data_IF_610785766494
#
_entry.id   IF_610785766494
#
_cell.length_a   1.000
_cell.length_b   1.000
_cell.length_c   1.000
_cell.angle_alpha   90.00
_cell.angle_beta   90.00
_cell.angle_gamma   90.00
#
_symmetry.space_group_name_H-M   'P 1'
#
loop_
_entity.id
_entity.type
_entity.pdbx_description
1 polymer ?
#
# COMPACT_ATOMS: atom_id res chain seq x y z
N UNK A 1 -4.14 0.36 2.65
CA UNK A 1 -5.66 1.24 2.69
C UNK A 1 -5.50 2.21 2.15
N UNK A 2 -5.09 3.42 3.26
CA UNK A 2 -5.03 4.99 3.97
C UNK A 2 -4.33 5.39 2.05
N UNK A 3 -3.16 4.94 2.00
CA UNK A 3 -2.18 5.53 0.68
C UNK A 3 -3.56 5.88 -0.43
N UNK A 4 -3.48 3.84 -0.77
CA UNK A 4 -4.32 3.81 -2.16
C UNK A 4 -5.56 4.85 -2.20
N UNK A 5 -6.36 4.68 -1.06
CA UNK A 5 -7.75 5.66 -1.04
C UNK A 5 -7.60 7.14 -1.01
N UNK A 6 -6.61 7.37 -0.57
CA UNK A 6 -6.23 8.93 -0.73
C UNK A 6 -5.41 9.46 -2.60
N UNK A 7 -4.44 8.11 -3.11
CA UNK A 7 -4.34 8.13 -4.08
C UNK A 7 -5.30 8.28 -5.72
N UNK A 8 -6.40 7.52 -4.85
CA UNK A 8 -7.49 7.08 -5.73
C UNK A 8 -8.71 8.70 -5.26
N UNK A 9 -8.64 9.44 -4.32
CA UNK A 9 -9.10 10.27 -4.50
C UNK A 9 -8.64 11.55 -5.00
N UNK A 10 -6.82 11.61 -4.86
CA UNK A 10 -6.70 12.71 -5.81
C UNK A 10 -6.76 12.05 -7.33
N UNK A 11 -7.02 11.05 -7.92
CA UNK A 11 -6.95 10.19 -8.80
C UNK A 11 -8.14 11.33 -9.59
N UNK A 12 -9.10 11.15 -8.96
CA UNK A 12 -10.85 11.88 -9.39
C UNK A 12 -10.91 12.73 -8.75
N UNK A 13 -10.43 13.81 -7.82
CA UNK A 13 -10.60 14.89 -7.59
C UNK A 13 -9.65 16.16 -8.22
N UNK A 14 -8.91 15.82 -8.62
CA UNK A 14 -7.29 16.21 -9.57
C UNK A 14 -7.14 17.29 -8.01
N UNK A 15 -6.90 17.12 -6.73
CA UNK A 15 -6.69 18.22 -5.95
C UNK A 15 -6.09 17.18 -5.16
N UNK A 16 -4.88 17.73 -4.64
CA UNK A 16 -4.38 16.91 -3.36
C UNK A 16 -5.27 17.69 -1.78
N UNK A 17 -6.36 17.14 -1.68
CA UNK A 17 -6.85 18.01 -0.33
C UNK A 17 -6.58 16.88 0.84
N UNK A 18 -5.22 17.33 1.12
CA UNK A 18 -4.38 17.12 2.66
C UNK A 18 -5.97 17.40 3.39
N UNK A 19 -6.75 16.52 3.54
CA UNK A 19 -8.23 16.65 4.05
C UNK A 19 -7.02 16.58 5.84
N UNK A 20 -8.27 17.09 6.55
CA UNK A 20 -8.04 17.83 7.62
C UNK A 20 -7.42 16.38 9.27
N UNK A 21 -7.70 14.82 7.96
CA UNK A 21 -7.36 13.87 8.62
C UNK A 21 -6.92 13.04 7.60
N UNK A 22 -5.69 13.35 6.98
CA UNK A 22 -4.90 12.35 6.05
C UNK A 22 -5.01 10.93 5.88
N UNK A 23 -4.74 10.64 7.34
CA UNK A 23 -4.45 9.35 7.69
C UNK A 23 -3.19 8.87 7.84
N UNK A 24 -2.34 9.12 6.67
CA UNK A 24 -0.57 8.36 7.01
C UNK A 24 -0.08 9.65 8.04
N UNK A 25 -0.24 10.96 7.77
CA UNK A 25 0.57 12.35 8.67
C UNK A 25 -0.16 11.97 10.11
N UNK A 26 -1.59 11.72 10.10
CA UNK A 26 -1.87 11.72 11.65
C UNK A 26 -1.23 10.60 12.36
N UNK A 27 -1.48 9.10 11.74
CA UNK A 27 -0.85 7.99 11.74
C UNK A 27 0.49 8.05 12.30
N UNK A 28 1.62 8.53 11.39
CA UNK A 28 3.02 8.87 11.69
C UNK A 28 2.90 9.55 12.90
N UNK A 29 2.39 10.47 13.21
CA UNK A 29 2.17 11.88 14.03
C UNK A 29 2.00 11.24 15.45
N UNK A 30 0.68 10.29 15.26
CA UNK A 30 0.35 9.25 16.45
C UNK A 30 1.38 8.45 17.03
N UNK A 31 2.39 7.28 16.19
CA UNK A 31 3.27 6.35 16.46
C UNK A 31 4.23 7.35 16.89
N UNK A 32 4.76 8.27 16.37
CA UNK A 32 6.05 9.05 17.11
C UNK A 32 5.19 9.79 18.89
N UNK A 33 4.04 9.97 18.44
CA UNK A 33 3.78 10.41 20.06
C UNK A 33 3.80 8.96 20.91
N UNK A 34 3.06 8.25 20.38
CA UNK A 34 3.43 6.74 21.03
C UNK A 34 5.02 6.44 21.73
N UNK A 35 5.91 6.22 20.38
CA UNK A 35 6.73 6.04 20.94
C UNK A 35 7.85 7.27 22.04
N UNK A 36 7.38 8.04 21.52
CA UNK A 36 7.92 9.13 22.33
C UNK A 36 7.28 8.53 23.87
N UNK A 37 6.05 8.38 23.97
CA UNK A 37 5.40 8.22 25.78
C UNK A 37 6.18 6.45 26.31
N UNK A 38 6.34 5.82 25.17
CA UNK A 38 7.19 4.67 25.34
C UNK A 38 8.66 4.37 26.16
N UNK A 39 9.08 5.62 25.90
CA UNK A 39 10.71 5.99 25.60
C UNK A 39 10.48 7.02 27.56
N UNK A 40 9.61 7.40 27.74
CA UNK A 40 9.65 8.47 28.93
C UNK A 40 8.60 7.53 30.17
N UNK A 41 8.26 6.51 29.79
CA UNK A 41 7.72 5.46 30.42
C UNK A 41 8.88 4.69 30.76
N UNK A 42 9.23 3.80 29.84
CA UNK A 42 10.98 3.42 30.78
C UNK A 42 10.59 1.99 29.76
N UNK A 43 9.52 1.52 28.92
CA UNK A 43 9.34 0.25 28.82
C UNK A 43 8.23 -0.59 28.03
N UNK A 44 8.46 -1.59 27.17
CA UNK A 44 7.19 -1.75 26.46
C UNK A 44 6.46 -2.93 27.19
N UNK A 45 6.31 -3.03 28.57
CA UNK A 45 5.53 -3.53 29.24
C UNK A 45 4.16 -3.16 29.45
N UNK A 46 4.07 -1.90 29.53
CA UNK A 46 3.36 -0.48 29.39
C UNK A 46 1.98 -0.87 28.78
N UNK A 47 2.31 -1.49 27.06
CA UNK A 47 1.56 -1.66 26.36
C UNK A 47 0.48 -2.86 26.56
N UNK A 48 0.84 -3.81 27.80
CA UNK A 48 0.23 -4.91 28.10
C UNK A 48 -0.32 -4.42 29.33
N UNK A 49 -0.70 -3.26 30.17
CA UNK A 49 -1.87 -2.49 31.12
C UNK A 49 -2.58 -2.05 30.66
N UNK A 50 -3.68 -2.18 31.10
CA UNK A 50 -5.21 -1.74 30.73
C UNK A 50 -5.10 -0.08 30.80
N UNK A 51 -5.49 0.00 29.79
CA UNK A 51 -5.43 1.84 29.29
C UNK A 51 -6.04 2.63 30.25
N UNK A 52 -7.58 1.88 30.71
CA UNK A 52 -8.40 2.79 31.90
C UNK A 52 -7.76 2.74 32.98
N UNK A 53 -6.52 1.84 33.66
CA UNK A 53 -6.59 1.71 35.03
C UNK A 53 -5.12 2.95 35.26
N UNK A 54 -4.27 2.70 34.20
CA UNK A 54 -3.14 3.66 33.92
C UNK A 54 -3.83 5.38 33.65
N UNK A 55 -4.82 5.47 33.19
CA UNK A 55 -5.26 6.90 32.98
C UNK A 55 -6.34 6.90 34.17
N UNK A 56 -6.41 6.45 34.98
CA UNK A 56 -7.20 6.41 36.17
C UNK A 56 -8.18 6.67 36.18
N UNK A 57 -9.17 6.15 35.27
CA UNK A 57 -10.82 6.05 35.09
C UNK A 57 -11.40 5.22 36.43
N UNK A 58 -12.00 5.73 37.12
CA UNK A 58 -12.45 4.50 38.13
C UNK A 58 -13.50 3.48 36.91
N UNK A 59 -13.58 2.41 37.73
CA UNK A 59 -13.94 1.49 37.30
C UNK A 59 -15.93 2.10 37.66
N UNK A 60 -16.29 2.44 36.64
CA UNK A 60 -17.76 2.30 36.64
C UNK A 60 -18.80 1.48 36.50
N UNK A 61 -19.47 0.92 36.82
CA UNK A 61 -20.47 -0.06 36.60
C UNK A 61 -21.64 0.12 35.16
N UNK A 62 -21.43 0.58 34.33
CA UNK A 62 -21.51 1.06 33.57
C UNK A 62 -20.49 0.81 32.10
N UNK A 63 -19.40 0.54 32.74
CA UNK A 63 -18.23 0.15 31.69
C UNK A 63 -17.90 -1.11 31.45
N UNK A 64 -18.46 -2.06 30.81
CA UNK A 64 -17.51 -3.65 30.46
C UNK A 64 -16.24 -4.26 30.95
N UNK A 65 -16.31 -5.00 32.01
CA UNK A 65 -15.28 -5.35 32.24
C UNK A 65 -13.91 -5.35 30.95
N UNK A 66 -14.59 -6.39 30.29
CA UNK A 66 -13.76 -5.93 28.93
C UNK A 66 -12.96 -5.32 28.24
N UNK A 67 -13.75 -4.38 28.32
CA UNK A 67 -13.60 -2.94 27.43
C UNK A 67 -12.61 -2.34 28.89
N UNK A 68 -12.61 -2.41 30.28
CA UNK A 68 -11.91 -1.97 31.14
C UNK A 68 -10.63 -2.20 31.17
N UNK A 69 -10.21 -3.42 30.88
CA UNK A 69 -8.67 -4.42 31.24
C UNK A 69 -7.90 -4.59 29.40
N UNK A 70 -8.82 -3.52 28.65
CA UNK A 70 -8.59 -4.01 27.16
C UNK A 70 -7.25 -3.42 27.11
N UNK A 71 -5.83 -3.93 26.63
CA UNK A 71 -4.72 -3.24 27.24
C UNK A 71 -4.40 -2.53 25.90
N UNK A 72 -3.58 -1.28 26.16
CA UNK A 72 -3.12 -0.22 25.55
C UNK A 72 -2.81 -0.91 23.72
N UNK A 73 -2.44 -1.49 23.62
CA UNK A 73 -2.07 -2.26 22.27
C UNK A 73 -3.65 -2.68 21.56
N UNK A 74 -4.68 -3.19 21.77
CA UNK A 74 -5.78 -3.35 21.29
C UNK A 74 -6.58 -2.14 21.48
N UNK A 75 -6.68 -1.11 22.38
CA UNK A 75 -6.72 0.40 21.98
C UNK A 75 -6.17 0.97 20.77
N UNK A 76 -5.10 0.97 20.81
CA UNK A 76 -4.53 1.47 19.41
C UNK A 76 -4.85 1.04 18.22
N UNK A 77 -5.43 -0.80 18.17
CA UNK A 77 -5.83 -1.11 16.41
C UNK A 77 -7.12 -0.41 16.50
N UNK A 78 -7.95 -0.27 17.19
CA UNK A 78 -9.29 0.00 17.30
C UNK A 78 -9.12 1.74 17.16
N UNK A 79 -8.52 2.27 17.87
CA UNK A 79 -8.80 3.88 17.05
C UNK A 79 -8.06 3.74 15.74
N UNK A 80 -6.92 3.15 15.67
CA UNK A 80 -6.23 3.04 13.74
C UNK A 80 -7.44 2.45 13.11
N UNK A 81 -8.20 1.25 13.44
CA UNK A 81 -9.77 1.12 12.40
C UNK A 81 -10.55 2.41 12.26
N UNK A 82 -11.12 2.91 13.14
CA UNK A 82 -12.17 3.97 13.29
C UNK A 82 -11.02 5.44 12.78
N UNK A 83 -10.09 5.49 12.90
CA UNK A 83 -9.53 6.36 11.77
C UNK A 83 -9.77 6.04 10.20
N UNK A 84 -9.08 4.49 10.00
CA UNK A 84 -9.11 4.40 8.45
C UNK A 84 -10.22 4.27 8.10
N UNK A 85 -11.53 3.57 8.76
CA UNK A 85 -13.17 3.98 8.12
C UNK A 85 -13.58 5.11 7.89
N UNK A 86 -13.21 6.01 9.01
CA UNK A 86 -13.50 7.23 8.46
C UNK A 86 -13.04 8.02 7.43
N UNK A 87 -11.57 7.60 7.44
CA UNK A 87 -10.67 8.49 6.68
C UNK A 87 -11.12 8.23 5.33
N UNK A 88 -11.73 6.22 5.09
CA UNK A 88 -11.65 5.79 3.57
C UNK A 88 -13.20 6.40 3.44
N UNK A 89 -14.71 6.61 4.34
CA UNK A 89 -15.72 6.93 3.74
C UNK A 89 -15.64 8.72 3.68
N UNK A 90 -14.85 8.88 4.60
CA UNK A 90 -14.98 10.87 3.81
C UNK A 90 -14.10 10.99 2.61
N UNK A 91 -13.40 10.07 2.11
CA UNK A 91 -12.64 10.24 0.64
C UNK A 91 -13.65 9.61 -0.80
N UNK A 92 -14.79 8.71 0.25
CA UNK A 92 -15.44 8.67 -0.88
C UNK A 92 -16.38 9.38 -1.43
N UNK A 93 -17.08 9.94 0.03
CA UNK A 93 -18.38 10.73 -0.14
C UNK A 93 -17.48 12.24 -1.19
N UNK A 94 -16.81 13.03 -0.36
CA UNK A 94 -15.65 13.71 -1.29
C UNK A 94 -16.04 13.34 -2.58
N UNK A 95 -15.23 12.39 -3.06
CA UNK A 95 -14.96 11.73 -4.66
C UNK A 95 -16.52 12.19 -5.18
N UNK A 96 -17.53 11.75 -4.38
CA UNK A 96 -19.17 11.79 -5.24
C UNK A 96 -19.47 12.96 -5.14
N UNK A 97 -19.15 13.89 -4.28
CA UNK A 97 -19.55 15.26 -3.97
C UNK A 97 -19.03 16.15 -5.20
N UNK A 98 -17.78 16.01 -5.66
CA UNK A 98 -17.12 16.73 -6.54
C UNK A 98 -17.34 16.05 -8.07
N UNK A 99 -17.76 15.02 -7.99
CA UNK A 99 -17.68 14.47 -9.57
C UNK A 99 -19.56 14.79 -9.35
N UNK A 100 -20.89 14.65 -8.73
CA UNK A 100 -21.72 15.07 -8.84
C UNK A 100 -21.77 16.96 -9.07
N UNK A 101 -21.28 17.44 -8.77
CA UNK A 101 -20.78 19.20 -9.15
C UNK A 101 -20.19 19.25 -10.42
N UNK A 102 -19.65 18.71 -11.05
CA UNK A 102 -18.77 18.21 -12.39
C UNK A 102 -19.94 17.86 -13.32
N UNK A 103 -21.04 17.42 -12.75
CA UNK A 103 -22.19 16.06 -13.68
C UNK A 103 -21.80 15.34 -13.56
N UNK A 104 -20.88 14.63 -13.52
CA UNK A 104 -20.31 13.30 -14.28
C UNK A 104 -20.79 12.25 -12.95
N UNK A 105 -20.87 10.75 -13.51
CA UNK A 105 -21.26 9.94 -12.95
C UNK A 105 -20.56 9.58 -11.49
N UNK A 106 -20.92 9.74 -10.27
CA UNK A 106 -20.73 9.50 -8.90
C UNK A 106 -20.30 8.13 -8.93
N UNK A 107 -20.95 6.67 -9.53
CA UNK A 107 -20.91 5.66 -9.20
C UNK A 107 -19.29 4.83 -9.64
N UNK A 108 -18.96 5.40 -10.78
CA UNK A 108 -18.16 4.97 -11.63
C UNK A 108 -16.54 4.68 -10.84
N UNK A 109 -16.21 5.71 -10.33
CA UNK A 109 -14.47 5.67 -9.20
C UNK A 109 -15.09 4.62 -8.57
N UNK A 110 -16.45 3.79 -8.06
CA UNK A 110 -16.54 2.81 -6.77
C UNK A 110 -15.62 1.66 -7.28
N UNK A 111 -15.48 1.27 -8.70
CA UNK A 111 -14.87 0.54 -9.53
C UNK A 111 -13.75 0.25 -8.80
N UNK A 112 -12.86 1.48 -8.71
CA UNK A 112 -11.98 1.70 -8.70
C UNK A 112 -11.18 1.22 -7.56
N UNK A 113 -12.05 0.78 -6.41
CA UNK A 113 -11.76 0.60 -4.85
C UNK A 113 -12.22 -0.88 -4.88
N UNK A 114 -12.78 -1.53 -5.74
CA UNK A 114 -12.49 -3.20 -5.73
C UNK A 114 -11.41 -3.96 -5.59
N UNK A 115 -10.27 -3.56 -6.39
CA UNK A 115 -8.62 -4.33 -5.82
C UNK A 115 -8.21 -4.13 -4.68
N UNK A 116 -8.97 -2.92 -3.94
CA UNK A 116 -8.34 -2.53 -2.54
C UNK A 116 -9.60 -3.83 -1.92
N UNK A 117 -10.33 -3.86 -1.98
CA UNK A 117 -11.70 -4.87 -0.90
C UNK A 117 -11.13 -5.96 -1.60
N UNK A 118 -10.75 -6.58 -2.85
CA UNK A 118 -10.08 -7.82 -2.93
C UNK A 118 -9.32 -8.05 -2.23
N UNK A 119 -8.11 -7.62 -1.43
CA UNK A 119 -6.80 -7.69 -1.20
C UNK A 119 -6.94 -7.59 0.54
N UNK A 120 -8.34 -6.93 0.57
CA UNK A 120 -8.82 -6.99 2.06
C UNK A 120 -9.67 -8.12 2.66
N UNK A 121 -10.16 -8.82 1.09
CA UNK A 121 -11.39 -9.97 1.79
C UNK A 121 -10.21 -11.28 1.32
N UNK A 122 -9.32 -11.25 0.23
CA UNK A 122 -8.31 -12.51 0.06
C UNK A 122 -7.49 -12.66 1.22
N UNK A 123 -6.85 -11.56 1.54
CA UNK A 123 -5.60 -12.06 2.37
C UNK A 123 -5.81 -12.23 3.69
N UNK A 124 -6.92 -12.05 4.50
CA UNK A 124 -7.37 -12.82 5.30
C UNK A 124 -7.97 -14.24 5.35
N UNK A 125 -8.49 -14.19 4.57
CA UNK A 125 -9.24 -15.55 3.73
C UNK A 125 -8.30 -16.49 3.68
N UNK A 126 -7.03 -16.10 2.93
CA UNK A 126 -5.86 -17.33 2.26
C UNK A 126 -5.41 -17.44 4.11
N UNK A 127 -5.18 -16.45 5.05
CA UNK A 127 -4.37 -16.91 6.33
C UNK A 127 -5.04 -18.23 7.24
N UNK A 128 -6.36 -17.68 6.99
CA UNK A 128 -7.11 -18.42 7.54
C UNK A 128 -7.55 -19.75 7.16
N UNK A 129 -7.09 -19.83 6.18
CA UNK A 129 -7.26 -21.22 5.28
C UNK A 129 -5.94 -22.01 5.73
N UNK A 130 -4.80 -21.47 5.75
CA UNK A 130 -3.64 -22.13 5.71
C UNK A 130 -2.87 -21.61 7.00
N UNK A 131 -3.14 -21.86 8.04
CA UNK A 131 -2.76 -21.50 9.56
C UNK A 131 -0.64 -21.71 9.47
N UNK A 132 -0.76 -22.49 8.79
CA UNK A 132 1.37 -22.57 8.28
C UNK A 132 1.99 -21.10 7.86
N UNK A 133 1.32 -21.11 7.24
CA UNK A 133 1.95 -19.63 6.63
C UNK A 133 1.51 -18.05 7.51
N UNK A 134 0.65 -18.32 8.03
CA UNK A 134 0.51 -17.16 9.27
C UNK A 134 1.48 -17.47 10.58
N UNK A 135 2.21 -18.54 10.33
CA UNK A 135 2.41 -19.18 12.24
C UNK A 135 4.09 -19.10 11.72
N UNK A 136 4.77 -19.49 10.57
CA UNK A 136 6.09 -20.08 9.77
C UNK A 136 6.87 -18.76 8.63
N UNK A 137 5.66 -18.37 7.18
CA UNK A 137 6.02 -17.59 6.43
C UNK A 137 5.36 -16.58 6.14
N UNK A 138 5.30 -15.71 7.34
CA UNK A 138 4.71 -14.55 6.99
C UNK A 138 5.27 -13.02 6.52
N UNK A 139 6.54 -13.42 6.98
CA UNK A 139 7.73 -12.30 6.45
C UNK A 139 7.51 -12.36 4.97
N UNK A 140 8.07 -13.51 4.21
CA UNK A 140 7.80 -13.33 2.49
C UNK A 140 6.45 -13.08 2.00
N UNK A 141 5.26 -13.57 3.02
CA UNK A 141 3.94 -13.34 2.88
C UNK A 141 3.46 -12.06 2.71
N UNK A 142 3.91 -10.78 3.53
CA UNK A 142 3.77 -9.97 3.87
C UNK A 142 4.50 -9.01 3.11
N UNK A 143 5.72 -9.32 2.56
CA UNK A 143 6.52 -8.57 1.39
C UNK A 143 5.80 -8.71 0.14
N UNK A 144 4.70 -9.70 -0.33
CA UNK A 144 4.09 -10.32 -1.58
C UNK A 144 3.19 -9.36 -1.25
N UNK A 145 2.16 -8.97 -0.36
CA UNK A 145 1.13 -8.42 -0.07
C UNK A 145 1.37 -6.69 -0.47
N UNK A 146 2.65 -6.77 0.36
CA UNK A 146 3.02 -5.17 0.23
C UNK A 146 3.05 -4.63 -0.96
N UNK A 147 4.32 -5.71 -2.31
CA UNK A 147 4.06 -4.98 -3.99
C UNK A 147 3.21 -5.48 -4.19
N UNK A 148 2.16 -6.02 -3.79
CA UNK A 148 0.81 -6.14 -5.15
C UNK A 148 -0.09 -4.73 -4.42
N UNK A 149 0.41 -4.35 -3.23
CA UNK A 149 -0.37 -2.54 -2.78
C UNK A 149 0.29 -1.63 -3.59
N UNK A 150 2.10 -2.05 -3.45
CA UNK A 150 2.86 -0.94 -3.48
C UNK A 150 2.58 -0.48 -5.17
N UNK A 151 2.55 -1.96 -6.00
CA UNK A 151 1.97 -1.82 -7.49
C UNK A 151 1.08 -1.19 -8.12
N UNK A 152 -0.06 -1.59 -7.42
CA UNK A 152 -1.75 -1.16 -7.61
C UNK A 152 -1.35 0.63 -7.17
N UNK A 153 -0.71 1.18 -6.28
CA UNK A 153 -0.93 2.39 -6.13
C UNK A 153 0.53 3.23 -7.54
N UNK A 154 1.08 2.56 -7.26
CA UNK A 154 2.20 3.44 -8.06
C UNK A 154 1.36 3.27 -9.45
N UNK A 155 0.76 2.55 -10.31
CA UNK A 155 0.04 2.19 -11.44
C UNK A 155 -0.99 3.41 -11.25
N UNK A 156 -1.28 3.49 -10.52
CA UNK A 156 -2.53 4.47 -10.24
C UNK A 156 -2.04 6.01 -9.97
N UNK A 157 -0.62 6.32 -9.66
CA UNK A 157 0.09 7.26 -10.18
C UNK A 157 0.53 7.95 -11.05
N UNK A 158 0.91 6.99 -11.77
CA UNK A 158 1.62 7.12 -13.24
C UNK A 158 0.17 7.58 -14.00
N UNK A 159 -1.08 6.61 -13.91
CA UNK A 159 -1.89 6.80 -14.70
C UNK A 159 -2.60 8.26 -14.90
N UNK A 160 -2.12 8.64 -13.26
CA UNK A 160 -3.19 10.51 -13.55
C UNK A 160 -1.41 11.85 -14.00
N UNK A 161 -0.24 11.15 -13.69
CA UNK A 161 0.42 11.56 -14.30
C UNK A 161 0.28 12.39 -15.83
N UNK A 162 0.18 10.85 -16.46
CA UNK A 162 0.07 10.64 -18.05
C UNK A 162 -1.38 10.84 -18.64
N UNK A 163 -2.46 11.00 -17.29
CA UNK A 163 -3.41 11.50 -17.76
C UNK A 163 -3.91 10.43 -18.24
N UNK A 164 -3.69 8.88 -18.40
CA UNK A 164 -4.73 8.20 -18.63
C UNK A 164 -5.47 7.35 -17.75
N UNK A 165 -6.30 6.12 -18.53
CA UNK A 165 -7.48 5.68 -17.64
C UNK A 165 -7.21 5.16 -16.68
N UNK A 166 -8.13 4.94 -15.62
CA UNK A 166 -7.95 4.25 -14.67
C UNK A 166 -7.42 3.11 -14.35
N UNK A 167 -6.62 1.98 -13.81
CA UNK A 167 -6.00 0.94 -14.06
C UNK A 167 -6.72 0.33 -13.03
N UNK A 168 -8.10 -0.19 -13.46
CA UNK A 168 -9.12 -1.16 -12.91
C UNK A 168 -8.61 -2.59 -12.35
N UNK A 169 -7.36 -3.03 -12.99
CA UNK A 169 -7.07 -4.31 -12.92
C UNK A 169 -5.49 -4.70 -12.18
N UNK A 170 -5.40 -5.35 -11.29
CA UNK A 170 -3.97 -5.25 -10.84
C UNK A 170 -3.53 -7.51 -10.83
N UNK A 171 -2.86 -7.16 -11.67
CA UNK A 171 -2.02 -8.39 -12.21
C UNK A 171 -1.51 -9.66 -11.68
N UNK A 172 -0.96 -9.11 -10.43
CA UNK A 172 -0.19 -9.20 -9.00
C UNK A 172 -1.46 -9.88 -7.91
N UNK A 173 -2.93 -9.73 -8.18
CA UNK A 173 -3.69 -9.49 -7.56
C UNK A 173 -4.27 -11.37 -8.07
N UNK A 174 -4.00 -11.64 -9.16
CA UNK A 174 -4.12 -13.16 -9.50
C UNK A 174 -3.88 -14.44 -9.03
N UNK A 175 -2.45 -14.25 -8.77
CA UNK A 175 -1.72 -15.47 -7.83
C UNK A 175 -2.70 -15.55 -7.01
N UNK A 176 -2.67 -14.67 -5.82
CA UNK A 176 -3.27 -14.44 -4.35
C UNK A 176 -4.86 -14.91 -4.84
N UNK A 177 -5.48 -14.65 -5.67
CA UNK A 177 -6.85 -15.24 -5.82
C UNK A 177 -6.87 -16.65 -6.29
N UNK A 178 -6.13 -17.29 -6.82
CA UNK A 178 -6.09 -18.17 -7.21
C UNK A 178 -5.42 -19.20 -5.74
N UNK A 179 -4.82 -19.07 -5.18
CA UNK A 179 -4.27 -18.95 -3.94
C UNK A 179 -5.59 -20.03 -3.03
N UNK A 180 -6.06 -18.16 -2.81
CA UNK A 180 -7.39 -18.15 -2.31
C UNK A 180 -8.29 -19.81 -2.71
N UNK A 181 -8.36 -19.61 -3.76
CA UNK A 181 -9.69 -20.49 -4.37
C UNK A 181 -9.06 -22.23 -4.32
N UNK A 182 -7.76 -22.31 -4.53
CA UNK A 182 -6.94 -23.78 -3.81
C UNK A 182 -7.07 -23.94 -2.71
N UNK A 183 -7.15 -23.50 -1.85
CA UNK A 183 -7.08 -23.21 -0.48
C UNK A 183 -8.50 -23.84 0.02
N UNK A 184 -9.35 -23.20 -1.01
CA UNK A 184 -10.86 -23.05 0.04
C UNK A 184 -11.39 -24.48 -0.77
N UNK A 185 -11.24 -25.11 -2.21
CA UNK A 185 -11.49 -26.25 -2.46
C UNK A 185 -11.23 -27.11 -2.18
N UNK A 186 -10.32 -27.85 -1.12
CA UNK A 186 -10.50 -28.74 -0.17
C UNK A 186 -11.36 -28.78 1.43
N UNK A 187 -11.66 -27.42 1.56
CA UNK A 187 -12.25 -26.97 2.80
C UNK A 187 -13.27 -27.59 2.80
N UNK A 188 -14.15 -26.92 1.62
CA UNK A 188 -15.93 -26.95 0.99
C UNK A 188 -16.01 -28.49 0.39
N UNK A 189 -14.69 -29.44 -0.06
CA UNK A 189 -14.84 -30.69 -0.38
C UNK A 189 -15.12 -30.85 -1.93
N UNK A 190 -15.14 -29.87 -2.60
CA UNK A 190 -15.06 -29.47 -4.21
C UNK A 190 -14.30 -29.58 -5.22
N UNK A 191 -12.72 -29.99 -4.73
CA UNK A 191 -11.54 -30.20 -5.26
C UNK A 191 -10.60 -30.74 -4.22
N UNK A 192 -9.77 -31.73 -4.63
CA UNK A 192 -8.34 -32.04 -3.87
C UNK A 192 -7.64 -30.43 -4.59
N UNK A 193 -6.81 -30.36 -3.29
CA UNK A 193 -5.96 -28.82 -3.62
C UNK A 193 -4.56 -29.23 -4.35
N UNK A 194 -4.50 -28.36 -5.79
CA UNK A 194 -4.17 -28.53 -6.39
C UNK A 194 -2.61 -28.18 -6.22
N UNK A 195 -1.77 -27.21 -5.25
CA UNK A 195 -0.96 -26.95 -4.47
C UNK A 195 -0.27 -27.80 -3.54
N UNK A 196 -1.47 -28.73 -3.25
CA UNK A 196 -0.85 -29.76 -2.27
C UNK A 196 -1.24 -29.98 -0.82
N UNK A 197 -0.72 -31.16 -0.14
CA UNK A 197 -0.03 -30.20 1.25
C UNK A 197 0.72 -29.13 1.64
N UNK A 198 0.79 -28.88 3.10
CA UNK A 198 1.55 -27.28 3.29
C UNK A 198 3.22 -26.67 2.88
N UNK A 199 3.71 -28.15 2.27
CA UNK A 199 4.86 -27.49 1.36
C UNK A 199 4.69 -27.13 0.06
N UNK A 200 3.59 -27.22 -1.00
CA UNK A 200 3.57 -26.77 -2.02
C UNK A 200 2.61 -25.21 -1.67
N UNK A 201 2.25 -25.35 -0.67
CA UNK A 201 1.81 -23.90 -0.24
C UNK A 201 2.86 -22.58 -0.23
N UNK A 202 3.53 -23.24 0.14
CA UNK A 202 4.86 -22.46 1.15
C UNK A 202 5.83 -22.31 -0.61
N UNK A 203 6.02 -23.76 -1.23
CA UNK A 203 6.55 -22.75 -2.41
C UNK A 203 5.84 -22.13 -3.45
N UNK A 204 4.15 -21.97 -3.38
CA UNK A 204 3.85 -21.13 -4.43
C UNK A 204 3.80 -19.39 -3.46
N UNK A 205 3.89 -19.33 -2.52
CA UNK A 205 4.55 -17.75 -1.85
C UNK A 205 5.54 -17.50 -2.34
N UNK A 206 6.57 -18.03 -2.41
CA UNK A 206 7.84 -18.14 -2.95
C UNK A 206 7.73 -17.38 -4.35
N UNK A 207 7.05 -18.33 -4.70
CA UNK A 207 6.77 -18.24 -6.52
C UNK A 207 6.08 -16.70 -6.89
N UNK A 208 4.85 -16.52 -5.91
CA UNK A 208 3.89 -15.32 -5.38
C UNK A 208 5.21 -14.13 -5.73
N UNK A 209 6.29 -14.13 -4.30
CA UNK A 209 6.86 -13.06 -4.18
C UNK A 209 7.88 -13.05 -5.12
N UNK A 210 8.05 -14.21 -6.16
CA UNK A 210 9.43 -13.43 -7.19
C UNK A 210 9.12 -13.07 -8.55
N UNK A 211 7.59 -13.34 -8.56
CA UNK A 211 6.95 -12.52 -9.79
C UNK A 211 6.14 -11.26 -9.49
N UNK A 212 5.75 -11.04 -7.81
CA UNK A 212 5.96 -9.63 -7.62
C UNK A 212 6.82 -8.63 -7.59
N UNK A 213 8.39 -9.22 -7.50
CA UNK A 213 9.43 -8.83 -7.46
C UNK A 213 9.45 -8.34 -8.79
N UNK A 214 9.56 -9.09 -9.47
CA UNK A 214 9.87 -9.60 -11.38
C UNK A 214 8.78 -8.65 -11.89
N UNK A 215 7.31 -8.32 -11.81
CA UNK A 215 7.15 -7.38 -12.31
C UNK A 215 6.99 -6.06 -11.73
N UNK A 216 7.12 -5.72 -10.49
CA UNK A 216 7.24 -4.94 -9.96
C UNK A 216 8.27 -3.88 -10.33
N UNK A 217 9.41 -4.76 -10.42
CA UNK A 217 10.79 -4.32 -10.48
C UNK A 217 10.42 -3.84 -12.26
N UNK A 218 10.02 -4.46 -13.19
CA UNK A 218 10.16 -4.44 -14.50
C UNK A 218 9.26 -2.62 -14.40
N UNK A 219 8.33 -2.90 -13.74
CA UNK A 219 7.46 -1.56 -13.65
C UNK A 219 8.36 -0.64 -12.95
N UNK A 220 9.22 -0.22 -12.17
CA UNK A 220 9.77 0.77 -11.71
C UNK A 220 10.81 0.98 -12.97
N UNK A 221 11.64 -0.22 -13.46
CA UNK A 221 12.13 0.12 -14.73
C UNK A 221 11.89 1.03 -15.58
N UNK A 222 10.66 0.70 -16.19
CA UNK A 222 10.13 1.20 -17.16
C UNK A 222 9.62 2.58 -17.03
N UNK A 223 9.31 3.16 -15.71
CA UNK A 223 9.00 4.51 -15.61
C UNK A 223 9.85 5.38 -15.28
N UNK A 224 11.02 4.61 -14.51
CA UNK A 224 12.76 5.31 -15.08
C UNK A 224 13.13 5.40 -15.97
N UNK A 225 13.44 4.59 -16.86
CA UNK A 225 13.59 4.81 -18.22
C UNK A 225 12.72 6.04 -18.95
N UNK A 226 11.57 6.06 -18.85
CA UNK A 226 10.76 6.29 -19.45
C UNK A 226 10.54 8.05 -19.20
N UNK A 227 11.02 8.20 -18.38
CA UNK A 227 11.35 9.59 -17.28
C UNK A 227 12.73 10.27 -17.97
N UNK A 228 13.41 9.22 -17.43
CA UNK A 228 15.12 9.54 -17.84
C UNK A 228 15.12 9.97 -19.50
N UNK A 229 14.60 9.09 -20.25
CA UNK A 229 14.56 9.27 -21.96
C UNK A 229 13.94 10.69 -22.01
N UNK A 230 12.67 11.05 -21.41
CA UNK A 230 11.70 11.73 -21.78
C UNK A 230 12.29 13.29 -21.25
N UNK A 231 13.31 13.72 -20.43
CA UNK A 231 13.91 15.11 -19.64
C UNK A 231 15.28 15.17 -20.03
N UNK A 232 15.87 13.94 -20.86
CA UNK A 232 17.35 13.15 -21.54
C UNK A 232 17.73 13.40 -20.42
N UNK A 233 18.28 12.94 -19.20
CA UNK A 233 18.75 12.86 -17.98
C UNK A 233 19.30 11.15 -17.56
N UNK A 234 20.59 11.39 -17.19
CA UNK A 234 20.41 9.85 -16.45
C UNK A 234 20.37 9.65 -15.04
N UNK A 235 19.64 8.80 -14.79
CA UNK A 235 18.84 8.58 -12.87
C UNK A 235 20.36 8.50 -12.23
N UNK A 236 20.95 8.12 -12.37
CA UNK A 236 22.32 8.33 -11.67
C UNK A 236 24.00 8.58 -12.03
N UNK A 237 23.68 9.69 -12.93
CA UNK A 237 24.79 10.37 -13.70
C UNK A 237 24.32 11.80 -13.99
N UNK A 238 25.50 12.72 -13.50
CA UNK A 238 25.10 14.10 -14.38
C UNK A 238 25.42 13.67 -15.86
N UNK A 239 24.90 13.87 -16.90
CA UNK A 239 25.07 14.48 -18.20
C UNK A 239 25.24 15.98 -18.81
N UNK A 240 26.60 15.69 -19.11
CA UNK A 240 27.48 16.73 -19.29
C UNK A 240 26.96 16.97 -20.86
N UNK A 241 26.65 18.27 -21.24
CA UNK A 241 26.43 18.76 -22.73
C UNK A 241 28.00 18.35 -23.46
N UNK A 242 27.48 18.25 -24.23
CA UNK A 242 29.10 18.23 -25.78
C UNK A 242 28.93 19.94 -25.65
N UNK A 243 30.03 20.39 -25.68
CA UNK A 243 30.21 22.00 -25.94
C UNK A 243 30.66 21.86 -27.35
N UNK A 244 30.12 21.77 -28.71
CA UNK A 244 30.99 22.11 -29.81
C UNK A 244 32.02 23.27 -29.75
N UNK A 245 33.37 23.13 -29.62
CA UNK A 245 34.05 24.21 -29.46
C UNK A 245 34.16 24.37 -31.49
N UNK A 246 33.18 25.52 -31.98
CA UNK A 246 33.91 25.91 -33.22
C UNK A 246 35.24 26.31 -33.22
N UNK A 247 35.76 25.95 -33.88
CA UNK A 247 37.33 26.14 -34.21
C UNK A 247 36.98 26.70 -35.74
N UNK A 248 37.49 28.61 -35.33
CA UNK A 248 37.18 29.14 -36.62
C UNK A 248 38.27 28.36 -38.20
N UNK A 249 38.56 27.83 -38.28
CA UNK A 249 38.75 26.82 -39.31
C UNK A 249 38.07 25.90 -39.66
N UNK A 250 36.86 25.03 -39.63
CA UNK A 250 35.88 24.30 -40.35
C UNK A 250 36.59 22.85 -40.33
N UNK A 251 37.58 22.67 -39.75
CA UNK A 251 37.47 21.14 -39.50
C UNK A 251 37.47 20.44 -38.26
N UNK A 252 36.68 19.61 -38.33
CA UNK A 252 36.04 18.72 -37.08
C UNK A 252 36.80 17.88 -36.52
N UNK A 253 38.03 17.91 -35.39
CA UNK A 253 38.77 16.91 -34.29
C UNK A 253 38.13 16.76 -32.95
N UNK A 254 37.96 15.43 -32.66
CA UNK A 254 37.80 14.77 -31.58
C UNK A 254 37.05 15.49 -30.38
N UNK A 255 35.84 14.85 -30.09
CA UNK A 255 34.70 15.24 -28.89
C UNK A 255 36.16 15.02 -27.60
N UNK A 256 35.98 15.69 -26.80
CA UNK A 256 37.08 16.26 -25.51
C UNK A 256 35.14 16.33 -24.66
N UNK A 257 35.51 15.35 -23.67
CA UNK A 257 34.98 15.41 -22.84
C UNK A 257 34.68 16.00 -21.46
N UNK A 258 34.20 17.18 -21.13
CA UNK A 258 34.26 18.06 -19.96
C UNK A 258 34.08 17.37 -18.86
N UNK A 259 35.09 17.10 -18.18
CA UNK A 259 35.22 16.33 -16.85
C UNK A 259 35.19 17.54 -15.61
N UNK A 260 33.67 17.46 -15.32
CA UNK A 260 34.14 18.29 -13.66
C UNK A 260 33.53 17.59 -12.92
#
# INVERSE_FOLDING_TARGET
>A
MTFYVQTWDEYYTQVLTLGIISGPVEGVLTLCLVFGLTAYMGGGSFWHQSMLETVGVPKLDAIPEQLYDMPFTQWYLVYGAIVLFFATGSSIVHVMQIRRERGQDPIAPLFGLLPLVAVWVFVPAYLYLQPTILENYMVPFALYVGLVNAYAVGTMITAHLVKSSFPYFNVLLCPLALAVLDSAGPVFGLWPSALGGGDGQVAFVYVCLGLAIGVYGSFIHDIITTICDYIDIWCLTIKHPYVEKQTANGEVDAVEKKMS
#
